data_IF_641488227316
#
_entry.id   IF_641488227316
#
_cell.length_a   1.000
_cell.length_b   1.000
_cell.length_c   1.000
_cell.angle_alpha   90.00
_cell.angle_beta   90.00
_cell.angle_gamma   90.00
#
_symmetry.space_group_name_H-M   'P 1'
#
loop_
_entity.id
_entity.type
_entity.pdbx_description
1 polymer ?
#
# COMPACT_ATOMS: atom_id res chain seq x y z
N UNK A 1 -24.30 -3.34 1.13
CA UNK A 1 -23.45 -2.77 -0.30
C UNK A 1 -24.21 -3.55 -1.82
N UNK A 2 -24.08 -3.40 -2.88
CA UNK A 2 -24.49 -3.51 -4.15
C UNK A 2 -23.82 -4.63 -4.42
N UNK A 3 -24.33 -5.74 -4.56
CA UNK A 3 -23.26 -6.75 -5.23
C UNK A 3 -22.55 -7.99 -5.15
N UNK A 4 -22.53 -7.89 -3.20
CA UNK A 4 -22.02 -8.81 -2.15
C UNK A 4 -22.32 -9.78 -2.55
N UNK A 5 -23.65 -10.26 -2.18
CA UNK A 5 -24.70 -11.58 -2.41
C UNK A 5 -24.21 -12.56 -3.80
N UNK A 6 -24.25 -11.65 -4.75
CA UNK A 6 -24.58 -12.11 -5.98
C UNK A 6 -22.56 -12.18 -6.64
N UNK A 7 -21.98 -12.09 -6.03
CA UNK A 7 -20.26 -12.28 -6.44
C UNK A 7 -20.31 -13.02 -5.61
N UNK A 8 -20.77 -13.81 -4.13
CA UNK A 8 -20.62 -14.49 -3.17
C UNK A 8 -20.91 -15.65 -3.26
N UNK A 9 -21.13 -16.15 -4.39
CA UNK A 9 -22.10 -17.37 -4.50
C UNK A 9 -22.17 -18.68 -5.00
N UNK A 10 -21.25 -19.67 -3.98
CA UNK A 10 -21.12 -20.26 -4.10
C UNK A 10 -21.23 -22.40 -5.46
N UNK A 11 -22.51 -21.64 -5.43
CA UNK A 11 -23.36 -22.19 -6.70
C UNK A 11 -22.34 -21.51 -8.24
N UNK A 12 -22.43 -20.40 -8.29
CA UNK A 12 -21.81 -19.57 -9.75
C UNK A 12 -20.19 -20.24 -9.86
N UNK A 13 -19.69 -19.75 -8.09
CA UNK A 13 -18.12 -20.39 -8.40
C UNK A 13 -17.93 -21.71 -8.90
N UNK A 14 -18.87 -22.57 -8.14
CA UNK A 14 -18.74 -23.96 -9.08
C UNK A 14 -19.00 -24.11 -10.58
N UNK A 15 -19.75 -23.77 -10.78
CA UNK A 15 -20.02 -23.29 -12.25
C UNK A 15 -18.37 -23.29 -13.29
N UNK A 16 -17.98 -21.74 -12.69
CA UNK A 16 -16.82 -21.60 -13.08
C UNK A 16 -15.59 -22.02 -13.31
N UNK A 17 -15.59 -22.85 -12.03
CA UNK A 17 -14.36 -24.12 -11.89
C UNK A 17 -14.64 -24.95 -12.92
N UNK A 18 -15.58 -25.19 -12.71
CA UNK A 18 -16.33 -26.78 -14.28
C UNK A 18 -15.74 -26.45 -15.67
N UNK A 19 -16.38 -25.14 -15.84
CA UNK A 19 -15.94 -24.35 -17.14
C UNK A 19 -14.15 -24.38 -17.35
N UNK A 20 -13.44 -24.04 -16.63
CA UNK A 20 -11.76 -23.51 -16.56
C UNK A 20 -11.47 -25.14 -16.55
N UNK A 21 -12.03 -26.24 -15.54
CA UNK A 21 -11.88 -27.77 -16.31
C UNK A 21 -11.83 -27.50 -17.48
N UNK A 22 -12.84 -27.55 -18.20
CA UNK A 22 -12.94 -28.25 -19.84
C UNK A 22 -12.67 -27.51 -20.49
N UNK A 23 -12.09 -25.96 -20.38
CA UNK A 23 -11.12 -25.10 -21.33
C UNK A 23 -9.55 -24.86 -21.28
N UNK A 24 -8.93 -25.21 -19.67
CA UNK A 24 -7.79 -25.38 -19.74
C UNK A 24 -7.26 -26.50 -20.35
N UNK A 25 -7.06 -26.73 -21.47
CA UNK A 25 -6.29 -28.00 -22.13
C UNK A 25 -4.38 -27.90 -22.31
N UNK A 26 -4.36 -26.90 -21.90
CA UNK A 26 -2.40 -26.95 -21.95
C UNK A 26 -2.11 -26.25 -20.78
N UNK A 27 -0.91 -26.41 -20.25
CA UNK A 27 -0.35 -25.48 -18.83
C UNK A 27 -0.53 -24.28 -19.09
N UNK A 28 -1.12 -23.32 -18.00
CA UNK A 28 -0.71 -21.89 -18.09
C UNK A 28 -0.40 -21.54 -16.70
N UNK A 29 0.32 -20.40 -16.82
CA UNK A 29 0.76 -19.59 -15.71
C UNK A 29 0.52 -18.36 -15.98
N UNK A 30 -0.65 -17.94 -14.68
CA UNK A 30 -1.70 -16.73 -14.65
C UNK A 30 -0.31 -15.49 -13.77
N UNK A 31 -0.29 -14.86 -13.65
CA UNK A 31 0.54 -13.69 -12.48
C UNK A 31 -0.79 -12.99 -12.00
N UNK A 32 -1.13 -12.54 -10.72
CA UNK A 32 -1.38 -11.24 -10.66
C UNK A 32 -0.65 -10.28 -10.13
N UNK A 33 -0.86 -9.27 -9.59
CA UNK A 33 -0.49 -7.94 -9.30
C UNK A 33 -0.79 -7.51 -8.68
N UNK A 34 -1.70 -8.01 -7.34
CA UNK A 34 -2.56 -6.80 -6.59
C UNK A 34 -2.71 -8.07 -5.56
N UNK A 35 -2.22 -7.33 -4.15
CA UNK A 35 -2.16 -7.76 -2.82
C UNK A 35 -3.72 -8.28 -2.33
N UNK A 36 -4.72 -7.29 -2.78
CA UNK A 36 -5.82 -7.98 -2.54
C UNK A 36 -6.08 -8.88 -3.07
N UNK A 37 -6.28 -9.34 -4.39
CA UNK A 37 -6.14 -10.87 -5.43
C UNK A 37 -5.71 -11.64 -5.09
N UNK A 38 -3.95 -11.52 -4.37
CA UNK A 38 -3.61 -12.31 -3.72
C UNK A 38 -4.74 -13.17 -2.11
N UNK A 39 -4.83 -12.17 -1.12
CA UNK A 39 -5.66 -12.37 -0.54
C UNK A 39 -7.32 -12.93 -0.60
N UNK A 40 -7.50 -12.59 -1.38
CA UNK A 40 -8.72 -13.11 -2.01
C UNK A 40 -8.37 -14.68 -2.47
N UNK A 41 -7.70 -14.86 -3.25
CA UNK A 41 -7.49 -16.00 -3.60
C UNK A 41 -7.14 -17.19 -2.78
N UNK A 42 -5.69 -16.81 -1.62
CA UNK A 42 -5.54 -17.90 -0.61
C UNK A 42 -6.48 -18.10 0.18
N UNK A 43 -7.26 -17.11 1.01
CA UNK A 43 -8.38 -17.03 2.22
C UNK A 43 -9.44 -17.43 1.11
N UNK A 44 -9.97 -17.90 0.35
CA UNK A 44 -11.12 -18.68 -0.75
C UNK A 44 -10.39 -19.74 -1.18
N UNK A 45 -9.18 -20.60 -1.42
CA UNK A 45 -7.93 -21.82 -1.66
C UNK A 45 -8.64 -21.71 -3.07
N UNK A 46 -8.72 -20.61 -3.98
CA UNK A 46 -9.20 -20.91 -5.28
C UNK A 46 -8.00 -21.55 -5.80
N UNK A 47 -6.77 -21.60 -5.30
CA UNK A 47 -5.50 -22.40 -5.98
C UNK A 47 -5.41 -23.60 -5.79
N UNK A 48 -6.15 -23.99 -5.00
CA UNK A 48 -6.35 -25.53 -4.34
C UNK A 48 -7.83 -26.06 -5.43
N UNK A 49 -8.84 -24.99 -5.72
CA UNK A 49 -9.81 -25.31 -6.53
C UNK A 49 -9.51 -25.78 -8.15
N UNK A 50 -8.42 -25.11 -8.64
CA UNK A 50 -8.15 -25.08 -10.11
C UNK A 50 -7.32 -26.10 -10.38
N UNK A 51 -7.48 -26.59 -11.89
CA UNK A 51 -7.10 -28.03 -12.10
C UNK A 51 -5.50 -27.67 -11.83
N UNK A 52 -4.64 -28.82 -11.92
CA UNK A 52 -3.47 -28.59 -11.45
C UNK A 52 -2.26 -28.10 -12.69
N UNK A 53 -3.06 -28.03 -14.28
CA UNK A 53 -2.74 -27.15 -15.30
C UNK A 53 -2.05 -26.07 -15.21
N UNK A 54 -3.29 -25.59 -14.16
CA UNK A 54 -3.25 -23.39 -14.51
C UNK A 54 -2.20 -23.71 -13.08
N UNK A 55 -1.48 -22.54 -12.84
CA UNK A 55 -0.87 -22.11 -11.57
C UNK A 55 -1.01 -20.59 -11.62
N UNK A 56 -0.98 -20.38 -10.27
CA UNK A 56 -1.22 -18.95 -10.15
C UNK A 56 0.26 -18.18 -9.37
N UNK A 57 0.75 -17.38 -10.33
CA UNK A 57 2.00 -16.64 -9.77
C UNK A 57 1.41 -15.12 -9.07
N UNK A 58 1.76 -15.39 -7.54
CA UNK A 58 1.81 -14.13 -7.32
C UNK A 58 2.76 -12.81 -7.32
N UNK A 59 2.58 -11.87 -8.17
CA UNK A 59 3.40 -10.84 -8.54
C UNK A 59 3.78 -9.72 -7.40
N UNK A 60 4.71 -8.97 -7.58
CA UNK A 60 4.82 -7.84 -6.89
C UNK A 60 3.88 -6.86 -6.85
N UNK A 61 2.24 -7.03 -6.33
CA UNK A 61 1.30 -6.30 -5.91
C UNK A 61 1.08 -5.97 -4.94
N UNK A 62 2.26 -5.41 -3.99
CA UNK A 62 2.89 -4.48 -2.89
C UNK A 62 3.33 -3.81 -2.97
N UNK A 63 2.61 -2.23 -2.75
CA UNK A 63 3.85 -1.09 -3.08
C UNK A 63 4.84 -0.93 -1.72
N UNK A 64 4.11 -1.62 -0.68
CA UNK A 64 5.03 -0.97 0.74
C UNK A 64 6.49 -2.24 0.38
N UNK A 65 6.01 -3.35 -0.38
CA UNK A 65 7.38 -4.65 -0.06
C UNK A 65 8.10 -4.27 -1.39
N UNK A 66 7.17 -3.54 -2.30
CA UNK A 66 8.40 -2.77 -3.60
C UNK A 66 9.61 -1.86 -3.56
N UNK A 67 8.91 -1.29 -2.24
CA UNK A 67 9.78 0.50 -1.61
C UNK A 67 11.06 0.35 -1.89
N UNK A 68 11.67 0.61 -2.64
CA UNK A 68 13.41 0.51 -2.70
C UNK A 68 13.83 1.29 -1.20
N UNK A 69 14.49 0.10 -1.20
CA UNK A 69 15.92 0.68 0.02
C UNK A 69 15.98 2.01 0.52
N UNK A 70 16.86 2.59 -0.59
CA UNK A 70 17.45 4.03 -0.13
C UNK A 70 15.80 4.88 -0.61
N UNK A 71 14.76 4.84 -0.16
CA UNK A 71 13.88 5.53 -0.49
C UNK A 71 13.01 5.24 1.26
N UNK A 72 13.34 3.95 1.71
CA UNK A 72 12.97 3.75 3.40
C UNK A 72 14.45 4.86 4.43
N UNK A 73 16.01 4.40 4.04
CA UNK A 73 16.36 5.40 4.22
C UNK A 73 16.85 6.83 4.45
N UNK A 74 16.01 7.36 3.35
CA UNK A 74 15.88 8.96 3.16
C UNK A 74 14.40 9.24 4.07
N UNK A 75 13.47 8.32 3.78
CA UNK A 75 12.51 8.70 5.48
C UNK A 75 13.23 8.80 6.69
N UNK A 76 14.26 7.60 7.28
CA UNK A 76 15.10 7.85 8.32
C UNK A 76 15.50 8.84 8.48
N UNK A 77 16.69 9.37 7.14
CA UNK A 77 16.80 10.22 7.48
C UNK A 77 16.50 11.55 7.56
N UNK A 78 15.17 12.07 7.28
CA UNK A 78 14.14 13.24 7.31
C UNK A 78 13.51 12.95 8.79
N UNK A 79 12.93 11.75 8.95
CA UNK A 79 12.74 11.58 10.53
C UNK A 79 13.97 12.06 11.98
N UNK A 80 14.82 11.81 11.27
CA UNK A 80 16.08 12.26 12.23
C UNK A 80 16.41 13.55 12.22
N UNK A 81 15.82 14.66 11.04
CA UNK A 81 15.79 16.28 11.07
C UNK A 81 15.44 16.95 12.15
N UNK A 82 15.90 17.50 13.26
CA UNK A 82 15.21 18.73 13.96
C UNK A 82 13.71 19.48 13.55
N UNK A 83 12.98 19.60 14.26
CA UNK A 83 11.49 20.19 13.36
C UNK A 83 10.78 19.95 12.55
N UNK A 84 10.75 18.29 12.03
CA UNK A 84 10.37 17.50 10.78
C UNK A 84 8.91 16.61 12.00
N UNK A 85 8.39 16.31 10.90
CA UNK A 85 7.04 15.20 11.40
C UNK A 85 7.27 14.45 10.11
N UNK A 86 7.63 13.25 10.23
CA UNK A 86 7.21 12.04 9.18
C UNK A 86 5.91 11.66 9.40
N UNK A 87 5.27 11.50 8.19
CA UNK A 87 4.11 10.72 8.38
C UNK A 87 4.11 9.47 7.85
N UNK A 88 3.35 8.35 7.46
CA UNK A 88 3.05 7.40 6.85
C UNK A 88 2.49 6.08 7.13
N UNK A 89 2.02 5.67 5.95
CA UNK A 89 1.20 4.59 5.98
C UNK A 89 1.70 3.40 7.37
N UNK A 90 1.07 2.62 8.57
CA UNK A 90 1.04 2.06 9.62
C UNK A 90 2.10 0.67 9.05
N UNK A 91 1.84 0.15 7.94
CA UNK A 91 2.61 -1.15 7.45
C UNK A 91 3.93 -0.69 7.14
N UNK A 92 4.55 0.57 6.86
CA UNK A 92 5.24 1.16 6.42
C UNK A 92 6.64 1.03 7.58
N UNK A 93 5.84 1.22 8.92
CA UNK A 93 6.67 1.45 10.15
C UNK A 93 7.56 0.00 10.36
N UNK A 94 6.91 -0.97 9.72
CA UNK A 94 8.47 -1.85 10.22
C UNK A 94 8.95 -2.54 8.62
N UNK A 95 9.03 -1.80 7.56
CA UNK A 95 9.60 -1.82 6.71
C UNK A 95 11.47 -1.63 7.19
N UNK A 96 12.19 -2.56 7.00
CA UNK A 96 13.59 -2.49 7.14
C UNK A 96 14.60 -1.29 6.36
N UNK A 97 14.69 -0.41 6.82
CA UNK A 97 15.94 0.31 5.72
C UNK A 97 17.23 -0.18 6.30
N UNK A 98 18.29 0.27 5.70
CA UNK A 98 19.63 -0.34 6.43
C UNK A 98 20.59 -0.51 7.68
N UNK A 99 19.48 0.30 8.34
CA UNK A 99 20.31 0.15 9.41
C UNK A 99 18.97 -0.01 11.02
N UNK A 100 17.91 0.58 10.63
CA UNK A 100 17.02 0.04 11.47
C UNK A 100 15.57 0.71 10.42
N UNK A 101 14.04 0.97 11.38
CA UNK A 101 13.07 0.73 10.77
C UNK A 101 11.99 2.23 11.01
N UNK A 102 11.40 2.74 10.86
CA UNK A 102 10.47 4.26 11.46
C UNK A 102 10.40 3.91 12.19
N UNK A 103 9.96 2.38 13.13
CA UNK A 103 9.29 2.11 14.23
C UNK A 103 10.07 2.44 15.49
N UNK A 104 11.56 1.81 14.94
CA UNK A 104 12.54 2.13 15.96
C UNK A 104 12.90 3.43 16.15
N UNK A 105 12.97 4.18 15.14
CA UNK A 105 13.27 5.54 14.91
C UNK A 105 12.14 6.40 15.91
N UNK A 106 11.01 6.09 15.58
CA UNK A 106 9.91 6.65 16.69
C UNK A 106 10.45 6.25 17.96
N UNK A 107 10.55 4.67 18.09
CA UNK A 107 10.99 4.70 19.82
C UNK A 107 12.13 5.39 20.24
N UNK A 108 13.19 6.00 19.63
CA UNK A 108 14.15 6.75 19.98
C UNK A 108 13.83 8.19 20.32
N UNK A 109 12.59 8.32 19.34
CA UNK A 109 11.93 10.18 19.98
C UNK A 109 12.34 10.75 18.72
N UNK A 110 12.18 10.44 17.21
CA UNK A 110 11.79 11.05 16.19
C UNK A 110 9.95 10.97 16.31
N UNK A 111 9.46 12.20 15.59
CA UNK A 111 8.35 12.34 15.47
C UNK A 111 7.56 12.06 13.94
N UNK A 112 7.32 10.65 14.15
CA UNK A 112 6.75 9.71 13.12
C UNK A 112 5.46 9.74 13.46
N UNK A 113 4.43 9.53 12.40
CA UNK A 113 2.95 9.42 12.92
C UNK A 113 2.33 8.67 12.01
N UNK A 114 1.76 7.75 11.90
CA UNK A 114 0.80 6.94 11.12
C UNK A 114 -0.35 7.72 11.08
N UNK A 115 -0.99 7.85 9.38
CA UNK A 115 -1.92 8.48 8.71
C UNK A 115 -2.36 7.44 7.90
N UNK A 116 -3.56 7.51 7.72
CA UNK A 116 -4.64 6.65 6.79
C UNK A 116 -4.96 7.18 5.89
N UNK A 117 -4.34 8.87 5.27
CA UNK A 117 -4.93 9.37 3.53
C UNK A 117 -3.23 10.56 4.02
N UNK A 118 -3.41 10.66 2.75
CA UNK A 118 -2.32 12.15 2.72
C UNK A 118 -2.83 12.91 3.10
N UNK A 119 -4.15 13.29 3.19
CA UNK A 119 -5.32 14.27 3.93
C UNK A 119 -5.00 14.52 4.86
N UNK A 120 -4.56 13.47 5.97
CA UNK A 120 -4.54 13.74 7.33
C UNK A 120 -3.05 14.14 7.51
N UNK A 121 -2.21 13.89 6.82
CA UNK A 121 -0.88 14.56 6.23
C UNK A 121 -0.84 16.14 6.59
N UNK A 122 -1.64 15.86 4.88
CA UNK A 122 -1.94 17.88 4.80
C UNK A 122 -2.27 18.36 6.17
N UNK A 123 -3.35 17.83 7.18
CA UNK A 123 -3.84 18.23 8.38
C UNK A 123 -2.91 18.48 9.53
N UNK A 124 -2.14 17.24 9.18
CA UNK A 124 -0.64 17.93 10.87
C UNK A 124 -0.22 18.71 10.27
N UNK A 125 -0.11 19.00 9.14
CA UNK A 125 1.14 19.99 8.51
C UNK A 125 -0.05 21.77 8.94
N UNK A 126 -0.92 21.77 8.68
CA UNK A 126 -2.34 22.84 8.89
C UNK A 126 -2.16 23.16 10.49
N UNK A 127 -1.87 21.77 11.40
CA UNK A 127 -1.63 22.19 12.90
C UNK A 127 -0.70 22.45 13.68
N UNK A 128 0.68 22.04 12.65
CA UNK A 128 1.84 22.33 13.12
C UNK A 128 2.80 23.23 12.47
N UNK A 129 2.35 24.55 12.40
CA UNK A 129 2.96 25.24 11.13
C UNK A 129 4.56 25.67 11.56
N UNK A 130 4.62 25.71 12.65
CA UNK A 130 6.24 25.69 12.78
C UNK A 130 7.19 24.24 12.71
N UNK A 131 6.40 23.22 11.80
CA UNK A 131 7.03 21.92 11.75
C UNK A 131 7.32 21.95 10.25
N UNK A 132 8.37 21.18 9.92
CA UNK A 132 8.38 20.63 8.65
C UNK A 132 7.23 19.17 8.63
N UNK A 133 6.51 19.01 7.61
CA UNK A 133 5.41 18.13 7.34
C UNK A 133 5.68 17.09 6.20
N UNK A 134 6.52 15.97 6.28
CA UNK A 134 6.85 15.14 5.15
C UNK A 134 6.29 13.87 5.19
N UNK A 135 5.09 13.78 3.92
CA UNK A 135 4.32 12.45 3.81
C UNK A 135 5.27 11.58 3.09
N UNK A 136 5.46 10.23 3.70
CA UNK A 136 6.14 9.17 2.80
C UNK A 136 5.06 8.35 1.98
N UNK A 137 5.01 9.09 0.64
CA UNK A 137 3.76 8.83 0.08
C UNK A 137 4.50 7.60 -1.15
N UNK A 138 3.88 6.57 -0.40
CA UNK A 138 4.01 4.61 -0.95
C UNK A 138 2.62 4.78 -1.69
N UNK A 139 2.87 4.02 -3.07
CA UNK A 139 1.77 3.05 -3.47
C UNK A 139 1.77 3.18 -4.94
N UNK A 140 0.56 2.79 -5.28
CA UNK A 140 0.09 2.27 -6.66
C UNK A 140 -0.55 3.48 -7.37
N UNK A 141 -0.87 3.12 -8.66
CA UNK A 141 -1.96 4.03 -9.45
C UNK A 141 -3.06 3.83 -8.53
N UNK A 142 -3.68 3.74 -7.54
CA UNK A 142 -4.95 3.64 -6.76
C UNK A 142 -4.53 4.90 -5.86
N UNK A 143 -3.12 4.85 -5.11
CA UNK A 143 -2.84 5.79 -4.47
C UNK A 143 -2.97 7.05 -4.92
N UNK A 144 -1.90 6.95 -6.01
CA UNK A 144 -1.46 8.47 -6.72
C UNK A 144 -2.70 9.76 -6.55
N UNK A 145 -3.78 9.41 -6.74
CA UNK A 145 -4.85 10.65 -7.12
C UNK A 145 -4.81 11.16 -5.94
N UNK A 146 -5.05 10.66 -4.26
CA UNK A 146 -4.69 10.83 -3.37
C UNK A 146 -3.80 11.57 -2.96
N UNK A 147 -2.51 10.93 -3.25
CA UNK A 147 -1.03 11.83 -3.02
C UNK A 147 -1.03 13.31 -3.78
N UNK A 148 -1.45 13.26 -5.10
CA UNK A 148 -0.85 14.37 -5.81
C UNK A 148 -2.09 15.74 -5.34
N UNK A 149 -3.86 14.65 -5.04
CA UNK A 149 -4.80 15.82 -4.30
C UNK A 149 -4.13 16.93 -3.17
N UNK A 150 -3.56 15.96 -2.00
CA UNK A 150 -2.55 16.48 -0.90
C UNK A 150 -1.69 17.50 -1.13
N UNK A 151 -0.66 17.54 -2.12
CA UNK A 151 0.02 18.45 -2.81
C UNK A 151 -0.44 19.87 -3.71
N UNK A 152 -1.98 19.22 -4.38
CA UNK A 152 -2.25 20.60 -4.90
C UNK A 152 -3.25 20.68 -3.83
N UNK A 153 -3.55 20.72 -2.85
CA UNK A 153 -4.29 20.97 -1.93
C UNK A 153 -3.75 22.01 -0.98
N UNK A 154 -2.38 21.59 -0.87
CA UNK A 154 -1.15 22.39 -0.27
C UNK A 154 -0.55 23.24 -0.87
N UNK A 155 -0.75 23.72 -2.25
CA UNK A 155 -0.27 24.61 -2.71
C UNK A 155 -1.48 25.63 -3.17
N UNK A 156 -2.67 25.30 -2.98
CA UNK A 156 -3.88 26.02 -3.08
C UNK A 156 -4.25 26.63 -1.21
N UNK A 157 -3.48 26.52 -0.44
CA UNK A 157 -4.01 26.61 0.67
C UNK A 157 -2.72 27.58 1.22
N UNK A 158 -1.43 27.48 0.32
CA UNK A 158 -0.41 28.22 0.42
C UNK A 158 0.36 27.78 1.83
N UNK A 159 0.83 26.32 1.84
CA UNK A 159 1.09 25.67 3.36
C UNK A 159 2.25 25.74 2.24
N UNK A 160 3.48 26.18 2.75
CA UNK A 160 4.95 25.90 2.86
C UNK A 160 5.64 24.86 3.90
N UNK A 161 4.88 24.41 4.30
CA UNK A 161 5.98 23.29 5.23
C UNK A 161 4.78 21.77 5.14
N UNK A 162 4.60 21.68 4.23
CA UNK A 162 4.02 20.35 3.42
C UNK A 162 5.33 19.73 2.35
N UNK A 163 5.26 18.36 2.70
CA UNK A 163 5.95 17.84 1.31
C UNK A 163 5.93 16.41 1.02
N UNK A 164 6.17 15.70 -0.10
CA UNK A 164 5.99 14.54 0.04
C UNK A 164 7.18 13.71 -0.59
N UNK A 165 7.70 12.40 -0.09
CA UNK A 165 8.56 11.48 -0.28
C UNK A 165 8.09 10.51 -1.07
#
# INVERSE_FOLDING_TARGET
MKFIDEYRDPARARVLLDRIRQVARRDWTIMEICGGQTHSILRNGIDQLLPSNVQLVHGPGCPVCVTPLETIDRALAIAAMPGTILTSFGDMLRVPGSGKDLFMARSEGADVRVVFSPLEALQIARDNPSKEVVFLAVGFETTAPANAMAVHQAAREGLTNFSEL
#
